data_IF_034149044257
#
_entry.id   IF_034149044257
#
_cell.length_a   1.000
_cell.length_b   1.000
_cell.length_c   1.000
_cell.angle_alpha   90.00
_cell.angle_beta   90.00
_cell.angle_gamma   90.00
#
_symmetry.space_group_name_H-M   'P 1'
#
loop_
_entity.id
_entity.type
_entity.pdbx_description
1 polymer ?
#
# COMPACT_ATOMS: atom_id res chain seq x y z
N UNK A 1 -12.22 2.59 12.68
CA UNK A 1 -11.27 3.29 12.70
C UNK A 1 -10.28 2.20 12.05
N UNK A 2 -10.06 2.17 10.59
CA UNK A 2 -9.39 1.46 9.87
C UNK A 2 -8.00 1.63 10.44
N UNK A 3 -7.58 0.60 11.00
CA UNK A 3 -5.80 0.61 11.17
C UNK A 3 -5.28 0.15 9.66
N UNK A 4 -4.14 0.66 9.39
CA UNK A 4 -3.11 0.59 8.49
C UNK A 4 -1.95 -0.50 9.00
N UNK A 5 -2.17 -1.68 7.89
CA UNK A 5 -1.29 -2.71 8.47
C UNK A 5 -0.10 -2.90 7.40
N UNK A 6 0.65 -3.36 7.43
CA UNK A 6 1.86 -4.01 6.58
C UNK A 6 0.92 -5.08 5.72
N UNK A 7 1.41 -4.90 4.03
CA UNK A 7 0.07 -5.95 3.37
C UNK A 7 -1.24 -5.23 3.18
N UNK A 8 -1.38 -4.49 3.70
CA UNK A 8 -2.47 -3.58 3.51
C UNK A 8 -2.29 -3.28 1.93
N UNK A 9 -3.33 -3.24 0.59
CA UNK A 9 -3.75 -2.64 -0.33
C UNK A 9 -4.39 -1.17 -0.30
N UNK A 10 -3.64 -0.11 -0.51
CA UNK A 10 -4.15 1.39 -0.76
C UNK A 10 -4.14 1.79 -2.04
N UNK A 11 -4.99 3.02 -2.32
CA UNK A 11 -4.53 3.95 -3.43
C UNK A 11 -3.98 4.91 -3.21
N UNK A 12 -3.00 5.13 -3.83
CA UNK A 12 -2.09 6.92 -3.90
C UNK A 12 -2.24 7.30 -4.67
N UNK A 13 -2.57 8.72 -5.27
CA UNK A 13 -1.86 9.61 -6.09
C UNK A 13 -3.13 8.62 -7.46
N UNK A 14 -4.19 8.22 -7.05
CA UNK A 14 -4.89 6.99 -8.00
C UNK A 14 -4.01 6.36 -8.78
N UNK A 15 -3.04 5.36 -8.05
CA UNK A 15 -2.19 4.02 -7.78
C UNK A 15 -2.75 3.40 -7.12
N UNK A 16 -2.67 2.42 -7.53
CA UNK A 16 -2.61 0.89 -6.18
C UNK A 16 -1.13 0.67 -6.45
N UNK A 17 -1.60 0.30 -4.68
CA UNK A 17 0.10 -0.22 -4.07
C UNK A 17 -0.21 -0.78 -2.78
N UNK A 18 0.84 -1.69 -2.09
CA UNK A 18 0.97 -2.39 -0.80
C UNK A 18 1.55 -1.46 0.37
N UNK A 19 1.08 -1.55 1.55
CA UNK A 19 1.87 -0.72 2.74
C UNK A 19 3.41 -1.68 2.45
N UNK A 20 4.76 -1.88 2.50
CA UNK A 20 5.74 -2.43 3.40
C UNK A 20 6.21 -2.29 4.51
N UNK A 21 6.08 -0.72 4.77
CA UNK A 21 6.75 -0.94 6.25
C UNK A 21 6.04 0.40 6.92
N UNK A 22 5.68 -0.06 8.53
CA UNK A 22 5.10 1.61 9.29
C UNK A 22 5.94 1.88 10.11
N UNK A 23 5.98 2.95 10.20
CA UNK A 23 6.57 3.88 11.37
C UNK A 23 5.46 4.37 12.08
N UNK A 24 5.60 3.86 13.15
CA UNK A 24 4.44 4.26 14.00
C UNK A 24 4.91 5.29 14.83
N UNK A 25 5.86 5.71 15.17
CA UNK A 25 6.36 7.16 15.96
C UNK A 25 6.06 8.35 15.19
N UNK A 26 6.43 8.23 13.74
CA UNK A 26 6.16 9.47 13.14
C UNK A 26 4.90 9.38 12.13
N UNK A 27 4.15 8.36 12.34
CA UNK A 27 3.20 8.10 11.87
C UNK A 27 3.04 8.40 10.03
N UNK A 28 3.75 7.52 9.46
CA UNK A 28 4.24 7.23 8.36
C UNK A 28 3.80 5.59 7.89
N UNK A 29 3.50 5.68 6.32
CA UNK A 29 3.80 4.13 5.77
C UNK A 29 4.57 4.02 4.49
N UNK A 30 5.31 3.46 4.57
CA UNK A 30 5.85 3.27 2.76
C UNK A 30 5.22 2.46 2.22
N UNK A 31 4.58 3.09 1.20
CA UNK A 31 3.79 2.50 0.03
C UNK A 31 4.63 2.31 -1.43
N UNK A 32 4.55 0.97 -1.99
CA UNK A 32 4.83 0.44 -3.06
C UNK A 32 4.04 0.23 -3.94
N UNK A 33 3.92 1.44 -5.56
CA UNK A 33 3.56 1.03 -6.26
C UNK A 33 3.14 0.10 -6.91
N UNK A 34 2.14 -0.67 -7.82
CA UNK A 34 2.34 -1.74 -8.38
C UNK A 34 2.35 -1.70 -9.89
N UNK A 35 2.05 -0.59 -10.54
CA UNK A 35 2.16 -0.07 -11.78
C UNK A 35 4.02 -0.06 -12.01
N UNK A 36 4.60 -0.02 -11.23
CA UNK A 36 6.42 0.66 -11.79
C UNK A 36 6.81 0.89 -10.28
N UNK A 37 6.63 0.13 -9.14
CA UNK A 37 7.49 -0.21 -8.34
C UNK A 37 7.83 0.76 -7.41
N UNK A 38 7.41 2.05 -7.71
CA UNK A 38 7.80 3.44 -7.07
C UNK A 38 7.57 3.20 -5.74
N UNK A 39 8.57 3.53 -4.84
CA UNK A 39 8.23 3.67 -3.23
C UNK A 39 7.73 5.07 -2.71
N UNK A 40 7.14 5.25 -1.58
CA UNK A 40 6.20 6.65 -1.30
C UNK A 40 5.99 6.66 0.10
N UNK A 41 6.94 7.74 0.80
CA UNK A 41 6.58 7.66 2.49
C UNK A 41 5.05 8.53 2.18
N UNK A 42 4.25 7.82 3.00
CA UNK A 42 2.51 8.43 3.12
C UNK A 42 2.38 8.59 4.84
N UNK A 43 1.91 9.84 4.63
CA UNK A 43 0.96 9.97 6.10
C UNK A 43 0.18 8.94 6.29
N UNK A 44 -0.25 8.24 7.50
CA UNK A 44 -1.13 6.69 7.64
C UNK A 44 -2.51 7.40 7.78
N UNK A 45 -2.65 8.53 8.06
CA UNK A 45 -4.21 9.92 7.79
C UNK A 45 -4.87 10.07 6.45
N UNK A 46 -3.57 9.75 5.00
CA UNK A 46 -3.88 9.58 3.66
C UNK A 46 -4.01 8.35 3.52
N UNK A 47 -4.13 7.39 3.63
CA UNK A 47 -3.83 5.98 4.14
C UNK A 47 -5.79 5.15 3.85
N UNK A 48 -6.40 4.78 2.69
CA UNK A 48 -7.49 4.43 2.86
C UNK A 48 -7.36 3.57 2.29
N UNK A 49 -7.96 2.11 3.40
CA UNK A 49 -7.86 0.66 3.22
C UNK A 49 -8.99 1.04 1.66
N UNK A 50 -7.99 0.00 0.64
CA UNK A 50 -9.65 -0.58 -0.47
C UNK A 50 -9.25 -1.74 -0.25
N UNK A 51 -10.59 -2.34 -0.24
CA UNK A 51 -11.00 -3.71 -0.74
C UNK A 51 -11.42 -4.72 -2.35
N UNK A 52 -9.61 -3.75 -2.20
CA UNK A 52 -9.31 -4.34 -3.85
C UNK A 52 -9.18 -5.79 -3.58
N UNK A 53 -10.06 -6.69 -4.60
CA UNK A 53 -9.47 -8.08 -5.32
C UNK A 53 -8.06 -7.64 -5.97
N UNK A 54 -7.10 -8.06 -5.64
CA UNK A 54 -5.97 -7.81 -6.51
C UNK A 54 -5.93 -8.54 -8.44
N UNK A 55 -5.53 -7.67 -9.17
CA UNK A 55 -6.01 -8.49 -10.30
C UNK A 55 -5.23 -9.60 -9.56
N UNK A 56 -5.39 -10.87 -10.31
CA UNK A 56 -4.85 -12.21 -10.84
C UNK A 56 -3.76 -12.51 -11.34
N UNK A 57 -3.71 -11.21 -11.68
CA UNK A 57 -1.96 -11.03 -12.63
C UNK A 57 -0.63 -10.89 -11.36
N UNK A 58 -1.03 -10.19 -10.37
CA UNK A 58 -0.14 -10.12 -9.70
C UNK A 58 0.22 -11.31 -8.34
N UNK A 59 -0.32 -12.46 -8.56
CA UNK A 59 -0.03 -13.46 -8.08
C UNK A 59 1.01 -14.34 -8.62
N UNK A 60 1.23 -13.92 -10.06
CA UNK A 60 1.74 -15.07 -11.21
C UNK A 60 3.44 -14.72 -11.02
N UNK A 61 3.85 -13.39 -9.78
CA UNK A 61 5.00 -12.96 -9.63
C UNK A 61 5.90 -13.91 -8.60
N UNK A 62 5.29 -15.19 -8.77
CA UNK A 62 6.26 -15.84 -7.42
C UNK A 62 6.40 -17.07 -7.71
N UNK A 63 6.59 -16.95 -9.11
CA UNK A 63 7.57 -18.89 -9.90
C UNK A 63 8.98 -17.98 -10.65
#
# INVERSE_FOLDING_TARGET
MATVQKGMNVEYLGRLGKVLVIDEQEQYALVETYSGHEQYAVPMEELEEIEAQLPLSLEASRY
#
